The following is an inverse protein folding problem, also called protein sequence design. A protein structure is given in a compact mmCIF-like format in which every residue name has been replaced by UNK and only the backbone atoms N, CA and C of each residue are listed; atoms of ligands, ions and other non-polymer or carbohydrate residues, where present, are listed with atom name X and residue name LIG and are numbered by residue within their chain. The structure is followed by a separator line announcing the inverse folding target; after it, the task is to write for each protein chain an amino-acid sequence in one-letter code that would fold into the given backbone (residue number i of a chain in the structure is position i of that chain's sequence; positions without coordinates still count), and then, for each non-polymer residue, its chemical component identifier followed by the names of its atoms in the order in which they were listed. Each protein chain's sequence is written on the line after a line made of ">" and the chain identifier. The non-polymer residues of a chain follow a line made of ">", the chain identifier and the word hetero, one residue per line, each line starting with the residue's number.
data_IF_167252836030
#
_entry.id   IF_167252836030
#
_cell.length_a   1.000
_cell.length_b   1.000
_cell.length_c   1.000
_cell.angle_alpha   90.00
_cell.angle_beta   90.00
_cell.angle_gamma   90.00
#
_symmetry.space_group_name_H-M   'P 1'
#
loop_
_entity.id
_entity.type
_entity.pdbx_description
1 polymer ?
#
# COMPACT_ATOMS: atom_id res chain seq x y z
N UNK A 1 8.19 -17.45 -23.51
CA UNK A 1 8.19 -17.49 -21.59
C UNK A 1 8.69 -16.20 -21.43
N UNK A 2 9.22 -15.14 -22.14
CA UNK A 2 9.93 -14.06 -21.62
C UNK A 2 8.51 -12.64 -21.73
N UNK A 3 7.86 -13.18 -22.73
CA UNK A 3 6.66 -12.03 -23.11
C UNK A 3 5.60 -12.10 -21.51
N UNK A 4 5.13 -13.52 -21.21
CA UNK A 4 4.19 -13.60 -20.27
C UNK A 4 4.93 -13.31 -18.96
N UNK A 5 6.15 -13.23 -18.57
CA UNK A 5 6.76 -12.83 -17.19
C UNK A 5 6.69 -11.42 -17.29
N UNK A 6 7.28 -10.81 -18.83
CA UNK A 6 6.95 -9.23 -18.74
C UNK A 6 5.60 -8.36 -18.65
N UNK A 7 4.34 -9.52 -19.25
CA UNK A 7 2.99 -8.76 -18.72
C UNK A 7 2.47 -8.64 -17.54
N UNK A 8 2.92 -10.27 -16.99
CA UNK A 8 2.50 -10.37 -15.75
C UNK A 8 3.04 -9.36 -14.59
N UNK A 9 4.72 -8.75 -15.08
CA UNK A 9 5.31 -7.75 -14.35
C UNK A 9 4.44 -6.22 -14.45
N UNK A 10 4.28 -6.21 -16.07
CA UNK A 10 3.99 -4.27 -16.15
C UNK A 10 2.18 -4.48 -15.11
N UNK A 11 1.60 -5.78 -15.63
CA UNK A 11 0.22 -5.65 -15.11
C UNK A 11 0.37 -5.28 -13.40
N UNK A 12 0.80 -5.71 -12.90
CA UNK A 12 1.53 -5.94 -11.54
C UNK A 12 1.77 -4.48 -10.82
N UNK A 13 2.52 -3.70 -11.75
CA UNK A 13 3.46 -2.70 -11.89
C UNK A 13 1.87 -1.58 -11.90
N UNK A 14 1.18 -2.17 -12.59
CA UNK A 14 0.27 -1.31 -12.92
C UNK A 14 -1.15 -0.78 -11.50
N UNK A 15 -0.94 -2.38 -10.93
CA UNK A 15 -2.26 -2.42 -9.76
C UNK A 15 -1.73 -2.05 -8.48
N UNK A 16 -0.08 -1.84 -8.60
CA UNK A 16 0.60 -1.40 -7.55
C UNK A 16 0.69 -0.03 -7.40
N UNK A 17 0.76 0.46 -8.90
CA UNK A 17 0.90 1.91 -8.79
C UNK A 17 -0.88 2.58 -8.80
N UNK A 18 -1.69 1.69 -8.71
CA UNK A 18 -3.39 2.56 -8.51
C UNK A 18 -3.52 2.63 -6.98
N UNK A 19 -2.69 1.28 -6.21
CA UNK A 19 -2.90 1.62 -5.22
C UNK A 19 -2.53 2.48 -4.06
N UNK A 20 -0.77 3.00 -4.71
CA UNK A 20 -0.44 4.43 -4.13
C UNK A 20 -1.46 5.22 -4.39
N UNK A 21 -1.76 5.60 -6.18
CA UNK A 21 -2.09 6.38 -6.34
C UNK A 21 -3.84 6.54 -5.58
N UNK A 22 -4.62 5.15 -5.12
CA UNK A 22 -5.43 5.97 -3.69
C UNK A 22 -4.97 6.09 -2.62
N UNK A 23 -4.20 5.83 -2.28
CA UNK A 23 -3.34 5.97 -0.62
C UNK A 23 -2.94 7.73 -0.76
N UNK A 24 -2.38 8.19 -1.86
CA UNK A 24 -2.14 9.70 -1.80
C UNK A 24 -2.72 10.19 -2.28
N UNK A 25 -3.97 10.16 -3.56
CA UNK A 25 -4.59 10.99 -4.45
C UNK A 25 -5.95 11.69 -3.58
N UNK A 26 -6.60 10.81 -2.67
CA UNK A 26 -7.11 12.14 -1.84
C UNK A 26 -6.57 12.97 -0.87
N UNK A 27 -5.38 12.38 -0.18
CA UNK A 27 -4.88 13.52 0.72
C UNK A 27 -4.13 14.37 -0.14
N UNK A 28 -4.16 14.31 -1.50
CA UNK A 28 -3.69 15.64 -2.59
C UNK A 28 -4.72 16.38 -2.10
N UNK A 29 -6.12 15.84 -2.45
CA UNK A 29 -6.90 16.98 -2.50
C UNK A 29 -7.37 17.56 -1.74
N UNK A 30 -7.49 16.98 -0.22
CA UNK A 30 -7.49 17.93 1.50
C UNK A 30 -6.39 18.68 1.78
N UNK A 31 -5.32 19.09 0.80
CA UNK A 31 -3.99 19.75 1.15
C UNK A 31 -4.18 21.18 0.44
N UNK A 32 -3.23 21.67 1.13
CA UNK A 32 -3.19 22.96 0.93
C UNK A 32 -2.09 22.73 -0.64
N UNK A 33 -1.90 23.92 -1.43
CA UNK A 33 -1.22 23.80 -2.93
C UNK A 33 0.24 22.95 -2.55
N UNK A 34 0.72 23.66 -1.95
CA UNK A 34 2.40 23.09 -1.52
C UNK A 34 2.72 21.61 -1.05
N UNK A 35 1.58 21.40 -0.29
CA UNK A 35 1.65 20.08 0.16
C UNK A 35 1.25 19.32 -0.57
N UNK A 36 0.17 19.40 -1.67
CA UNK A 36 -0.51 18.74 -2.75
C UNK A 36 0.62 18.36 -3.75
N UNK A 37 1.75 19.73 -4.03
CA UNK A 37 2.61 19.20 -5.12
C UNK A 37 3.85 18.26 -4.49
N UNK A 38 4.50 18.45 -2.80
CA UNK A 38 5.16 17.45 -2.53
C UNK A 38 4.78 15.93 -2.15
N UNK A 39 3.15 16.12 -2.33
CA UNK A 39 2.39 14.81 -2.27
C UNK A 39 2.30 14.10 -3.43
N UNK A 40 2.59 14.72 -4.81
CA UNK A 40 2.46 14.50 -6.22
C UNK A 40 3.74 13.97 -6.59
N UNK A 41 4.61 14.28 -6.03
CA UNK A 41 6.09 14.49 -6.78
C UNK A 41 6.61 12.90 -6.12
N UNK A 42 6.20 12.88 -4.79
CA UNK A 42 6.11 11.52 -3.82
C UNK A 42 5.53 10.35 -4.93
N UNK A 43 3.96 10.50 -5.35
CA UNK A 43 3.58 9.39 -5.92
C UNK A 43 4.56 8.99 -7.40
N UNK A 44 4.82 10.41 -8.04
CA UNK A 44 5.47 10.46 -9.08
C UNK A 44 6.88 9.08 -9.04
N UNK A 45 7.82 9.26 -8.16
CA UNK A 45 8.84 8.90 -7.53
C UNK A 45 8.48 7.48 -7.08
N UNK A 46 7.68 6.75 -6.59
CA UNK A 46 7.21 5.83 -5.98
C UNK A 46 6.84 4.48 -6.92
N UNK A 47 5.83 5.58 -7.91
CA UNK A 47 4.84 4.45 -9.36
C UNK A 47 6.30 4.35 -10.47
N UNK A 48 7.35 5.65 -10.53
CA UNK A 48 8.19 5.11 -11.47
C UNK A 48 9.18 4.14 -11.11
N UNK A 49 9.56 4.27 -10.07
CA UNK A 49 10.37 2.94 -9.06
C UNK A 49 9.74 1.26 -9.68
N UNK A 50 8.12 2.21 -9.14
CA UNK A 50 7.64 0.26 -9.08
C UNK A 50 7.69 0.12 -10.67
N UNK A 51 7.37 0.76 -12.06
CA UNK A 51 6.97 0.53 -13.13
C UNK A 51 8.48 -0.10 -13.49
N UNK A 52 9.80 0.36 -13.20
CA UNK A 52 10.75 0.39 -13.54
C UNK A 52 11.30 -1.30 -13.11
N UNK A 53 11.56 -1.92 -11.78
CA UNK A 53 12.12 -2.79 -10.69
C UNK A 53 11.03 -3.88 -11.13
N UNK A 54 9.48 -3.92 -11.05
CA UNK A 54 8.44 -5.03 -10.46
C UNK A 54 8.65 -5.29 -12.37
N UNK A 55 8.13 -4.91 -13.38
CA UNK A 55 8.62 -5.79 -14.74
C UNK A 55 9.73 -6.57 -14.85
N UNK A 56 10.78 -5.87 -14.64
CA UNK A 56 12.29 -6.16 -14.38
C UNK A 56 12.67 -7.65 -13.88
N UNK A 57 11.90 -7.83 -12.44
CA UNK A 57 12.21 -8.41 -11.63
C UNK A 57 11.33 -9.95 -11.62
N UNK A 58 10.08 -9.78 -12.53
CA UNK A 58 9.30 -11.00 -12.51
C UNK A 58 10.02 -11.65 -14.11
N UNK A 59 10.60 -11.04 -15.08
CA UNK A 59 11.83 -11.53 -15.96
C UNK A 59 12.55 -12.17 -15.71
N UNK A 60 12.93 -12.37 -14.34
CA UNK A 60 14.17 -13.16 -13.77
C UNK A 60 13.23 -14.52 -13.05
N UNK A 61 12.47 -14.58 -13.14
CA UNK A 61 11.87 -15.82 -12.76
C UNK A 61 11.20 -17.18 -13.66
N UNK A 62 11.69 -18.09 -13.22
CA UNK A 62 11.61 -19.05 -14.51
C UNK A 62 9.09 -19.38 -14.08
N UNK A 63 9.06 -20.27 -15.40
CA UNK A 63 7.54 -20.22 -15.41
C UNK A 63 7.13 -20.68 -14.06
N UNK A 64 7.57 -21.53 -13.01
CA UNK A 64 7.27 -22.09 -11.86
C UNK A 64 6.85 -21.48 -10.41
N UNK A 65 8.48 -20.53 -10.86
CA UNK A 65 7.42 -19.33 -9.69
C UNK A 65 7.04 -18.49 -10.30
N UNK A 66 7.07 -17.89 -11.37
CA UNK A 66 5.91 -17.30 -11.59
C UNK A 66 4.74 -17.79 -11.71
N UNK A 67 4.09 -18.89 -11.62
CA UNK A 67 3.03 -19.45 -11.69
C UNK A 67 2.62 -19.38 -10.28
N UNK A 68 3.62 -20.17 -9.11
CA UNK A 68 3.56 -20.15 -7.49
C UNK A 68 3.29 -18.69 -7.27
N UNK A 69 3.53 -17.73 -8.00
CA UNK A 69 3.60 -15.86 -7.28
C UNK A 69 1.56 -15.51 -7.72
N UNK A 70 1.54 -16.11 -8.77
CA UNK A 70 0.56 -15.77 -9.37
C UNK A 70 -0.76 -16.38 -8.76
N UNK A 71 -0.51 -17.89 -8.29
CA UNK A 71 -1.58 -18.25 -7.40
C UNK A 71 -1.40 -17.88 -6.32
N UNK A 72 -0.62 -17.43 -5.23
CA UNK A 72 -0.25 -17.18 -3.56
C UNK A 72 -1.34 -15.52 -4.13
N UNK A 73 -0.88 -14.70 -5.11
CA UNK A 73 -1.58 -12.93 -5.19
C UNK A 73 -2.96 -13.68 -5.54
N UNK A 74 -3.53 -14.51 -6.39
CA UNK A 74 -4.86 -14.99 -6.46
C UNK A 74 -5.60 -14.74 -5.11
N UNK A 75 -5.02 -15.45 -4.29
CA UNK A 75 -5.86 -15.85 -2.87
C UNK A 75 -5.65 -14.35 -2.01
N UNK A 76 -5.12 -13.11 -2.27
CA UNK A 76 -5.40 -11.86 -1.53
C UNK A 76 -6.01 -10.95 -2.48
N UNK A 77 -6.56 -11.70 -4.08
CA UNK A 77 -7.26 -10.43 -5.12
C UNK A 77 -8.57 -11.30 -5.08
N UNK A 78 -9.40 -10.31 -5.34
CA UNK A 78 -10.93 -10.57 -5.58
C UNK A 78 -11.58 -9.60 -6.83
N UNK A 79 -12.28 -10.18 -7.95
CA UNK A 79 -12.85 -9.26 -8.83
C UNK A 79 -14.24 -9.04 -8.58
N UNK A 80 -14.96 -7.95 -8.43
CA UNK A 80 -16.22 -7.32 -7.70
C UNK A 80 -16.51 -5.90 -8.22
N UNK A 81 -17.40 -6.23 -9.18
CA UNK A 81 -18.43 -4.75 -9.93
C UNK A 81 -16.94 -4.31 -10.60
N UNK A 82 -16.77 -5.01 -11.61
CA UNK A 82 -15.76 -4.49 -12.69
C UNK A 82 -14.04 -4.02 -12.30
N UNK A 83 -13.70 -4.46 -10.63
CA UNK A 83 -12.83 -3.27 -9.98
C UNK A 83 -12.10 -4.74 -9.39
N UNK A 84 -10.75 -4.88 -9.18
CA UNK A 84 -9.78 -5.63 -8.48
C UNK A 84 -9.48 -4.91 -7.31
N UNK A 85 -9.78 -6.36 -6.10
CA UNK A 85 -9.59 -5.34 -4.65
C UNK A 85 -8.25 -6.58 -4.10
N UNK A 86 -7.31 -5.86 -3.63
CA UNK A 86 -6.49 -6.78 -2.98
C UNK A 86 -7.17 -6.93 -1.10
N UNK A 87 -7.01 -7.99 -0.90
CA UNK A 87 -6.91 -7.69 0.53
C UNK A 87 -6.24 -8.14 1.24
N UNK A 88 -5.40 -8.28 2.36
CA UNK A 88 -4.52 -8.87 3.19
C UNK A 88 -5.32 -8.84 4.88
N UNK A 89 -5.13 -9.62 5.55
CA UNK A 89 -5.65 -9.45 6.92
C UNK A 89 -4.97 -8.32 8.01
N UNK A 90 -5.75 -7.81 8.26
CA UNK A 90 -4.78 -6.60 9.65
C UNK A 90 -4.86 -7.01 10.85
N UNK A 91 -4.27 -6.80 11.01
CA UNK A 91 -4.08 -6.90 13.33
C UNK A 91 -5.39 -6.29 14.07
N UNK A 92 -6.55 -6.92 14.65
CA UNK A 92 -8.11 -6.29 14.54
C UNK A 92 -7.18 -5.08 15.70
N UNK A 93 -6.41 -4.79 16.49
CA UNK A 93 -6.34 -4.11 17.60
C UNK A 93 -5.41 -2.78 16.69
N UNK A 94 -5.35 -2.60 15.39
CA UNK A 94 -4.89 -1.46 14.71
C UNK A 94 -5.70 -0.96 14.21
N UNK A 95 -6.83 -1.69 13.93
CA UNK A 95 -8.13 -1.28 12.97
C UNK A 95 -9.31 -0.58 14.13
N UNK A 96 -9.15 -0.95 14.88
CA UNK A 96 -9.90 -0.33 16.44
C UNK A 96 -9.24 0.36 16.92
N UNK A 97 -7.88 0.74 17.37
CA UNK A 97 -7.55 2.07 17.30
C UNK A 97 -7.38 2.65 16.60
N UNK A 98 -7.28 2.72 15.44
CA UNK A 98 -7.72 3.73 13.98
C UNK A 98 -9.11 4.26 14.21
N UNK A 99 -10.05 3.27 14.51
CA UNK A 99 -11.42 3.82 14.27
C UNK A 99 -11.72 4.64 16.11
N UNK A 100 -11.12 4.39 16.64
CA UNK A 100 -11.39 4.88 17.85
C UNK A 100 -10.65 6.25 17.97
N UNK A 101 -9.96 7.11 16.86
CA UNK A 101 -9.01 8.12 16.93
C UNK A 101 -10.36 8.46 15.52
N UNK A 102 -10.69 7.71 14.76
CA UNK A 102 -12.14 8.84 13.92
C UNK A 102 -12.86 9.65 15.11
N UNK A 103 -13.26 9.09 16.23
CA UNK A 103 -14.35 9.85 17.16
C UNK A 103 -13.80 10.58 17.96
N UNK A 104 -12.29 11.08 17.45
CA UNK A 104 -11.73 11.66 18.89
C UNK A 104 -10.30 12.49 17.86
N UNK A 105 -10.60 13.19 16.96
CA UNK A 105 -9.44 13.83 16.66
C UNK A 105 -9.03 15.43 16.96
N UNK A 106 -8.78 15.84 18.46
CA UNK A 106 -9.02 16.67 18.77
C UNK A 106 -7.44 17.79 19.28
N UNK A 107 -6.86 17.02 19.10
CA UNK A 107 -5.14 17.48 18.76
C UNK A 107 -4.33 17.48 17.52
N UNK A 108 -3.47 18.11 17.41
CA UNK A 108 -2.34 17.43 16.76
C UNK A 108 -1.40 16.11 17.25
N UNK A 109 -1.44 16.31 18.49
CA UNK A 109 -0.94 14.57 18.84
C UNK A 109 -1.54 13.27 18.26
N UNK A 110 -3.43 13.66 18.19
CA UNK A 110 -4.19 12.35 17.99
C UNK A 110 -4.08 12.50 16.40
N UNK A 111 -4.06 13.69 15.69
CA UNK A 111 -3.71 13.52 14.22
C UNK A 111 -2.26 12.48 13.89
N UNK A 112 -1.01 13.23 14.71
CA UNK A 112 -0.05 12.04 14.05
C UNK A 112 -0.09 10.75 15.02
N UNK A 113 -0.89 10.34 15.82
CA UNK A 113 -0.73 9.11 16.17
C UNK A 113 -1.57 8.28 15.05
N UNK A 114 -2.65 8.36 15.08
CA UNK A 114 -3.62 8.48 13.55
C UNK A 114 -2.96 7.94 12.22
N UNK A 115 -2.29 9.08 12.21
CA UNK A 115 -1.06 8.89 10.69
C UNK A 115 -0.24 7.45 10.92
N UNK A 116 0.46 7.27 12.13
CA UNK A 116 1.21 6.14 12.91
C UNK A 116 0.33 5.05 12.29
N UNK A 117 -0.62 4.65 12.92
CA UNK A 117 -1.60 3.64 12.65
C UNK A 117 -2.00 3.33 11.39
N UNK A 118 -2.20 4.21 10.30
CA UNK A 118 -2.36 4.24 8.90
C UNK A 118 -0.95 3.51 7.98
N UNK A 119 0.26 4.20 8.63
CA UNK A 119 1.61 3.68 8.18
C UNK A 119 1.94 2.39 8.62
N UNK A 120 1.17 1.41 9.66
CA UNK A 120 1.39 0.27 10.24
C UNK A 120 0.76 -0.12 9.70
N UNK A 121 -0.90 -0.03 8.93
CA UNK A 121 -1.86 -0.88 8.28
C UNK A 121 -0.81 -1.11 7.04
N UNK A 122 -0.23 0.19 6.44
CA UNK A 122 0.12 -0.07 5.35
C UNK A 122 1.38 -1.06 5.49
N UNK A 123 2.45 -0.90 6.17
CA UNK A 123 3.73 -2.07 6.34
C UNK A 123 3.27 -3.46 6.15
N UNK A 124 2.08 -3.29 6.84
CA UNK A 124 1.36 -4.72 6.97
C UNK A 124 0.59 -5.36 5.54
N UNK A 125 0.34 -4.57 4.79
CA UNK A 125 -0.04 -4.68 3.39
C UNK A 125 1.21 -4.78 2.91
N UNK A 126 2.33 -4.28 2.44
CA UNK A 126 3.72 -4.25 1.99
C UNK A 126 4.41 -5.67 2.51
N UNK A 127 4.13 -6.02 3.90
CA UNK A 127 5.08 -6.97 4.27
C UNK A 127 3.96 -8.27 3.39
N UNK A 128 2.99 -8.44 3.59
CA UNK A 128 2.03 -9.58 2.72
C UNK A 128 2.20 -9.63 1.40
N UNK A 129 2.04 -8.08 0.24
CA UNK A 129 1.87 -8.58 -0.75
C UNK A 129 3.23 -8.35 -1.34
N UNK A 130 4.13 -7.62 -0.84
CA UNK A 130 5.74 -7.73 -1.73
C UNK A 130 6.79 -8.47 -0.77
N UNK A 131 7.02 -8.32 0.71
CA UNK A 131 7.85 -8.78 1.47
C UNK A 131 8.03 -10.60 1.63
N UNK A 132 6.67 -10.59 2.48
CA UNK A 132 6.44 -11.95 1.98
C UNK A 132 6.60 -12.97 0.86
N UNK A 133 6.11 -12.33 -0.27
CA UNK A 133 6.04 -13.33 -1.81
C UNK A 133 7.73 -13.30 -2.36
N UNK A 134 8.23 -11.85 -1.95
CA UNK A 134 9.84 -11.81 -2.13
C UNK A 134 10.87 -13.01 -1.80
N UNK A 135 10.46 -13.33 -0.82
CA UNK A 135 10.92 -14.57 0.00
C UNK A 135 10.87 -15.75 -0.53
N UNK A 136 10.05 -16.00 -0.72
CA UNK A 136 9.51 -16.94 -0.97
C UNK A 136 10.00 -17.40 -2.90
N UNK A 137 10.00 -16.19 -3.32
CA UNK A 137 10.88 -16.43 -4.97
C UNK A 137 12.22 -16.83 -4.60
N UNK A 138 13.06 -16.92 -3.82
CA UNK A 138 14.13 -17.00 -3.46
C UNK A 138 14.81 -16.66 -4.98
N UNK A 139 15.32 -15.66 -4.64
CA UNK A 139 15.98 -14.62 -5.77
C UNK A 139 17.62 -14.74 -5.33
N UNK A 140 18.31 -14.63 -6.53
CA UNK A 140 19.80 -14.97 -6.28
C UNK A 140 20.37 -13.90 -4.93
N UNK A 141 21.23 -13.79 -4.08
CA UNK A 141 21.76 -12.88 -3.30
C UNK A 141 21.88 -11.24 -3.92
N UNK A 142 22.42 -10.52 -5.04
CA UNK A 142 22.69 -9.87 -5.13
C UNK A 142 21.45 -9.05 -5.52
N UNK A 143 20.41 -9.87 -6.59
CA UNK A 143 19.09 -9.44 -6.96
C UNK A 143 18.18 -9.50 -5.78
N UNK A 144 18.12 -10.00 -4.95
CA UNK A 144 17.40 -9.93 -3.15
C UNK A 144 17.68 -8.92 -2.63
N UNK A 145 18.82 -8.83 -2.45
CA UNK A 145 19.62 -7.22 -1.95
C UNK A 145 19.11 -5.97 -2.44
N UNK A 146 18.99 -5.86 -4.10
CA UNK A 146 18.77 -4.77 -4.83
C UNK A 146 17.13 -4.53 -4.59
N UNK A 147 16.40 -5.57 -4.65
CA UNK A 147 14.81 -5.49 -4.53
C UNK A 147 14.80 -5.27 -2.72
N UNK A 148 15.41 -5.76 -1.81
CA UNK A 148 15.32 -4.99 -0.30
C UNK A 148 15.57 -3.90 -0.24
N UNK A 149 16.94 -2.87 -1.09
CA UNK A 149 16.78 -1.93 -1.24
C UNK A 149 15.77 -0.99 -2.10
N UNK A 150 15.35 -0.97 -3.01
CA UNK A 150 13.83 -0.62 -3.18
C UNK A 150 13.08 -0.46 -3.03
N UNK A 151 12.38 -1.88 -2.32
CA UNK A 151 11.31 -1.57 -1.42
C UNK A 151 11.69 -0.79 -0.11
N UNK A 152 12.74 -1.18 0.48
CA UNK A 152 12.63 -0.32 1.65
C UNK A 152 13.02 0.82 1.47
N UNK A 153 13.73 2.07 0.04
CA UNK A 153 13.64 3.18 -0.38
C UNK A 153 12.29 4.24 -0.58
N UNK A 154 11.27 3.15 -1.54
CA UNK A 154 10.38 3.48 -1.84
C UNK A 154 9.05 3.64 -0.60
N UNK A 155 9.22 3.04 0.26
CA UNK A 155 7.90 2.57 1.54
C UNK A 155 8.33 3.36 1.91
N UNK A 156 9.83 4.11 2.55
CA UNK A 156 10.29 5.13 3.55
C UNK A 156 9.84 6.29 2.78
N UNK A 157 9.84 6.55 1.39
CA UNK A 157 9.17 7.77 0.90
C UNK A 157 7.78 8.30 0.72
N UNK A 158 7.06 7.16 0.89
CA UNK A 158 5.59 7.34 1.25
C UNK A 158 5.14 7.08 2.75
N UNK A 159 5.84 6.28 3.98
CA UNK A 159 5.52 6.80 5.02
C UNK A 159 6.15 8.07 5.35
N UNK A 160 7.67 8.40 5.49
CA UNK A 160 7.54 9.90 5.94
C UNK A 160 6.49 11.27 5.30
N UNK A 161 6.31 10.23 3.86
CA UNK A 161 5.38 11.56 3.50
C UNK A 161 3.61 11.46 4.04
N UNK A 162 3.52 10.83 4.62
CA UNK A 162 2.10 10.43 5.50
C UNK A 162 2.41 11.22 6.80
N UNK A 163 3.62 10.40 7.26
CA UNK A 163 3.92 10.79 8.55
C UNK A 163 4.06 12.61 8.61
N UNK A 164 4.37 13.11 7.71
CA UNK A 164 4.60 14.67 7.24
C UNK A 164 3.48 15.25 6.93
N UNK A 165 2.49 14.84 6.71
CA UNK A 165 0.85 15.25 6.35
C UNK A 165 0.12 15.31 7.79
N UNK A 166 0.50 13.94 8.29
CA UNK A 166 0.25 13.75 10.05
C UNK A 166 0.46 14.92 11.16
N UNK A 167 1.22 15.73 10.77
CA UNK A 167 1.99 16.92 11.03
C UNK A 167 1.44 18.09 10.41
N UNK A 168 0.94 18.53 9.25
CA UNK A 168 0.63 19.41 8.91
C UNK A 168 -0.83 19.69 8.82
N UNK A 169 -1.59 19.11 8.70
CA UNK A 169 -3.14 18.66 8.36
C UNK A 169 -3.88 18.90 9.71
N UNK A 170 -5.02 20.13 9.57
CA UNK A 170 -5.58 20.30 10.66
C UNK A 170 -6.81 19.00 10.87
N UNK A 171 -7.79 19.32 11.90
CA UNK A 171 -8.18 18.11 12.75
C UNK A 171 -9.66 17.82 11.64
N UNK A 172 -9.81 18.82 10.81
CA UNK A 172 -11.11 18.44 9.94
C UNK A 172 -10.89 18.30 8.46
N UNK A 173 -9.47 18.44 8.15
CA UNK A 173 -8.77 17.70 6.93
C UNK A 173 -7.98 16.32 7.34
N UNK A 174 -7.76 16.23 8.67
CA UNK A 174 -7.58 14.74 9.18
C UNK A 174 -8.45 13.40 9.10
N UNK A 175 -9.26 14.55 9.77
CA UNK A 175 -10.87 13.73 9.77
C UNK A 175 -11.25 13.44 8.57
N UNK A 176 -11.32 13.87 7.35
CA UNK A 176 -11.49 13.40 6.50
C UNK A 176 -10.62 12.28 5.63
N UNK A 177 -9.65 12.60 5.68
CA UNK A 177 -8.95 11.44 5.07
C UNK A 177 -9.15 10.21 5.74
N UNK A 178 -8.98 9.93 7.17
CA UNK A 178 -9.18 8.90 8.41
C UNK A 178 -10.68 8.37 7.42
N UNK A 179 -11.64 8.74 7.52
CA UNK A 179 -12.57 8.27 7.54
C UNK A 179 -12.89 7.78 5.68
N UNK A 180 -12.17 8.34 5.06
CA UNK A 180 -11.80 8.01 3.24
C UNK A 180 -11.11 6.62 3.52
N UNK A 181 -9.90 6.44 4.07
CA UNK A 181 -8.99 5.34 4.53
C UNK A 181 -9.86 4.05 5.15
N UNK A 182 -10.79 4.35 6.16
CA UNK A 182 -11.74 3.68 6.89
C UNK A 182 -12.90 2.81 6.10
N UNK A 183 -13.15 3.30 4.89
CA UNK A 183 -13.83 2.95 4.15
C UNK A 183 -13.62 1.56 3.45
N UNK A 184 -11.81 1.30 3.26
CA UNK A 184 -10.79 -0.06 2.89
C UNK A 184 -11.33 -1.01 4.07
N UNK A 185 -11.19 -0.60 5.00
CA UNK A 185 -11.15 -1.72 6.59
C UNK A 185 -12.46 -1.87 6.25
N UNK A 186 -12.86 -2.92 6.17
CA UNK A 186 -14.23 -3.56 6.45
C UNK A 186 -14.58 -4.07 7.78
N UNK A 187 -15.66 -3.64 8.71
CA UNK A 187 -16.24 -4.05 9.99
C UNK A 187 -16.13 -5.59 10.03
N UNK A 188 -15.86 -6.42 10.62
CA UNK A 188 -16.36 -7.55 10.81
C UNK A 188 -17.76 -7.54 11.18
N UNK A 189 -18.48 -7.88 10.46
CA UNK A 189 -20.04 -8.20 10.83
C UNK A 189 -19.61 -9.54 11.34
N UNK A 190 -19.80 -9.65 13.02
CA UNK A 190 -19.83 -10.98 13.20
C UNK A 190 -21.01 -11.41 12.60
N UNK A 191 -20.95 -12.36 11.24
CA UNK A 191 -22.38 -13.58 11.08
C UNK A 191 -22.25 -14.61 12.24
N UNK A 192 -22.97 -13.98 13.03
CA UNK A 192 -23.77 -15.19 14.22
C UNK A 192 -24.93 -15.96 13.33
N UNK A 193 -24.39 -17.05 12.75
CA UNK A 193 -24.99 -18.22 11.95
C UNK A 193 -26.42 -18.12 13.26
N UNK A 194 -27.37 -17.88 13.00
CA UNK A 194 -28.59 -18.69 13.27
C UNK A 194 -28.92 -20.03 12.63
#
# INVERSE_FOLDING_TARGET
>A
SDNLAQAVGENLAEIACQVVEQVFGFLSQISAQQQQFESEHTVEQITATIAKHLPWSMQLLNHERLSSLMHDLGHMMSFTDGQIWLKYPIPAHLAMQLRQYSHNLNSSHDIAQAFSLIVEIIDQGVTQLVRDPKKKLKFNFMVDKSLAGVIGLTTQLGYKRLEKMGKQLNPEQAQAYLEHFLQFIPQKKLRIKL
#
